data_IF_202938994175
#
_entry.id   IF_202938994175
#
_cell.length_a   1.000
_cell.length_b   1.000
_cell.length_c   1.000
_cell.angle_alpha   90.00
_cell.angle_beta   90.00
_cell.angle_gamma   90.00
#
_symmetry.space_group_name_H-M   'P 1'
#
loop_
_entity.id
_entity.type
_entity.pdbx_description
1 polymer ?
#
# COMPACT_ATOMS: atom_id res chain seq x y z
N UNK A 1 69.48 38.28 49.60
CA UNK A 1 67.46 39.35 50.36
C UNK A 1 66.66 38.78 49.34
N UNK A 2 65.45 38.25 50.14
CA UNK A 2 64.38 38.13 50.13
C UNK A 2 63.42 38.95 50.19
N UNK A 3 63.11 38.74 48.48
CA UNK A 3 61.72 39.58 48.30
C UNK A 3 60.65 38.98 47.58
N UNK A 4 59.55 38.82 48.53
CA UNK A 4 58.13 38.47 49.04
C UNK A 4 57.21 39.02 47.86
N UNK A 5 56.68 37.91 46.88
CA UNK A 5 55.93 38.43 46.22
C UNK A 5 54.37 37.67 46.69
N UNK A 6 53.39 38.80 46.60
CA UNK A 6 52.19 39.18 47.22
C UNK A 6 51.20 38.51 45.84
N UNK A 7 50.26 37.75 46.30
CA UNK A 7 48.99 37.27 45.89
C UNK A 7 47.59 37.83 45.74
N UNK A 8 47.48 38.73 44.94
CA UNK A 8 46.16 40.09 44.91
C UNK A 8 45.08 38.08 44.87
N UNK A 9 43.94 38.19 45.30
CA UNK A 9 42.92 37.74 45.22
C UNK A 9 42.04 37.74 43.92
N UNK A 10 41.69 36.70 43.38
CA UNK A 10 40.92 36.89 42.67
C UNK A 10 39.45 35.95 42.50
N UNK A 11 38.84 37.31 42.48
CA UNK A 11 37.51 37.66 42.60
C UNK A 11 36.81 36.60 41.46
N UNK A 12 35.80 35.14 41.68
CA UNK A 12 35.13 34.36 41.22
C UNK A 12 33.74 35.16 40.81
N UNK A 13 33.51 35.70 39.50
CA UNK A 13 32.39 35.93 39.10
C UNK A 13 31.49 34.60 38.81
N UNK A 14 30.05 34.54 39.42
CA UNK A 14 29.25 33.73 39.02
C UNK A 14 28.77 33.47 37.73
N UNK A 15 28.86 32.41 37.01
CA UNK A 15 28.49 32.12 35.68
C UNK A 15 27.44 31.83 35.81
N UNK A 16 26.23 32.86 35.41
CA UNK A 16 24.63 32.79 35.61
C UNK A 16 24.00 32.13 34.55
N UNK A 17 23.88 30.35 34.34
CA UNK A 17 23.16 29.80 33.47
C UNK A 17 21.75 30.55 33.33
N UNK A 18 21.82 31.08 31.72
CA UNK A 18 20.62 30.99 31.13
C UNK A 18 19.46 29.90 30.91
N UNK A 19 19.02 29.85 31.05
CA UNK A 19 17.60 28.66 31.08
C UNK A 19 17.72 28.78 29.21
N UNK A 20 17.92 27.54 28.39
CA UNK A 20 17.90 26.87 26.93
C UNK A 20 16.28 26.85 26.64
N UNK A 21 16.19 28.19 26.52
CA UNK A 21 15.06 28.41 25.20
C UNK A 21 14.81 27.38 24.36
N UNK A 22 14.15 26.08 24.47
CA UNK A 22 13.94 25.25 23.45
C UNK A 22 12.61 25.91 22.49
N UNK A 23 13.45 25.80 21.22
CA UNK A 23 12.60 26.93 20.19
C UNK A 23 11.56 25.79 19.96
N UNK A 24 10.06 26.91 19.90
CA UNK A 24 9.05 26.50 19.66
C UNK A 24 8.68 25.32 18.02
N UNK A 25 9.25 25.71 17.33
CA UNK A 25 9.89 25.14 15.98
C UNK A 25 9.55 23.67 16.19
N UNK A 26 10.29 23.01 17.27
CA UNK A 26 10.51 21.51 16.61
C UNK A 26 8.72 20.92 17.07
N UNK A 27 7.73 21.79 17.97
CA UNK A 27 6.59 21.07 17.84
C UNK A 27 5.81 21.18 16.51
N UNK A 28 5.93 22.04 15.52
CA UNK A 28 5.04 22.39 14.40
C UNK A 28 5.65 21.63 13.61
N UNK A 29 6.88 21.00 13.61
CA UNK A 29 7.57 20.01 12.57
C UNK A 29 7.18 18.45 13.10
N UNK A 30 6.91 18.03 14.16
CA UNK A 30 6.60 16.96 14.25
C UNK A 30 4.69 17.18 13.61
N UNK A 31 3.53 17.89 13.79
CA UNK A 31 2.14 17.96 13.67
C UNK A 31 2.43 17.98 12.24
N UNK A 32 3.28 18.38 11.01
CA UNK A 32 3.04 18.77 9.82
C UNK A 32 3.43 17.50 9.46
N UNK A 33 4.47 16.18 9.65
CA UNK A 33 5.10 15.27 9.83
C UNK A 33 3.70 14.29 9.87
N UNK A 34 3.38 14.47 10.98
CA UNK A 34 2.42 13.00 11.46
C UNK A 34 1.04 13.52 10.57
N UNK A 35 0.46 14.52 9.90
CA UNK A 35 -0.21 14.87 9.56
C UNK A 35 -0.26 14.79 7.58
N UNK A 36 0.97 14.74 6.99
CA UNK A 36 1.16 14.10 5.69
C UNK A 36 1.69 12.79 5.91
N UNK A 37 1.72 11.81 6.57
CA UNK A 37 1.90 10.39 7.01
C UNK A 37 0.58 10.06 7.44
N UNK A 38 -0.42 10.08 7.25
CA UNK A 38 -1.72 10.24 7.30
C UNK A 38 -2.59 9.74 5.93
N UNK A 39 -2.30 11.14 5.51
CA UNK A 39 -2.74 10.76 4.25
C UNK A 39 -2.36 10.57 3.20
N UNK A 40 -1.13 10.00 3.20
CA UNK A 40 -0.26 8.80 2.15
C UNK A 40 -1.23 7.38 2.27
N UNK A 41 -0.99 7.28 4.03
CA UNK A 41 -1.47 5.53 4.16
C UNK A 41 -3.15 6.09 3.73
N UNK A 42 -3.86 6.79 3.41
CA UNK A 42 -5.36 6.58 3.20
C UNK A 42 -5.61 6.56 1.59
N UNK A 43 -4.85 7.61 0.76
CA UNK A 43 -4.60 7.29 -0.55
C UNK A 43 -4.32 5.49 -1.33
N UNK A 44 -3.29 5.30 -0.31
CA UNK A 44 -2.83 3.94 -0.89
C UNK A 44 -3.96 2.72 -0.33
N UNK A 45 -4.14 2.79 0.53
CA UNK A 45 -5.70 2.01 1.13
C UNK A 45 -6.85 2.26 -0.36
N UNK A 46 -7.65 3.18 -0.17
CA UNK A 46 -8.23 3.60 -1.35
C UNK A 46 -8.36 3.18 -2.96
N UNK A 47 -6.98 3.40 -2.97
CA UNK A 47 -6.38 3.00 -4.68
C UNK A 47 -6.15 1.15 -4.51
N UNK A 48 -5.98 0.41 -3.45
CA UNK A 48 -6.13 -0.69 -3.13
C UNK A 48 -7.55 -1.31 -3.13
N UNK A 49 -8.10 -0.72 -2.09
CA UNK A 49 -9.22 -1.31 -2.32
C UNK A 49 -10.08 -0.89 -3.82
N UNK A 50 -10.01 0.02 -4.77
CA UNK A 50 -10.63 0.32 -5.85
C UNK A 50 -10.42 -0.74 -6.90
N UNK A 51 -9.09 -0.53 -6.89
CA UNK A 51 -8.21 -2.02 -7.51
C UNK A 51 -9.37 -3.30 -7.44
N UNK A 52 -9.07 -3.69 -6.37
CA UNK A 52 -9.60 -4.86 -6.20
C UNK A 52 -11.17 -5.14 -5.86
N UNK A 53 -12.12 -4.14 -5.90
CA UNK A 53 -13.23 -4.03 -6.39
C UNK A 53 -13.53 -3.83 -7.78
N UNK A 54 -12.78 -3.25 -8.56
CA UNK A 54 -12.58 -3.46 -10.45
C UNK A 54 -12.70 -4.53 -10.33
N UNK A 55 -11.25 -5.19 -9.90
CA UNK A 55 -11.20 -6.71 -10.27
C UNK A 55 -12.40 -7.65 -10.13
N UNK A 56 -12.93 -7.60 -8.71
CA UNK A 56 -14.11 -8.46 -8.59
C UNK A 56 -15.46 -8.10 -9.33
N UNK A 57 -15.66 -6.68 -9.93
CA UNK A 57 -16.76 -6.90 -10.96
C UNK A 57 -16.12 -7.34 -12.41
N UNK A 58 -15.36 -7.47 -12.25
CA UNK A 58 -14.63 -7.96 -13.78
C UNK A 58 -14.60 -9.70 -13.82
N UNK A 59 -14.70 -10.21 -12.52
CA UNK A 59 -14.27 -11.58 -12.23
C UNK A 59 -16.24 -12.62 -11.87
N UNK A 60 -16.55 -10.98 -10.94
CA UNK A 60 -17.87 -12.42 -10.26
C UNK A 60 -18.81 -11.60 -10.10
N UNK A 61 -18.99 -10.21 -10.78
CA UNK A 61 -20.06 -9.28 -10.38
C UNK A 61 -21.29 -9.21 -9.37
N UNK A 62 -21.67 -10.95 -9.55
CA UNK A 62 -22.79 -11.65 -8.50
C UNK A 62 -22.65 -12.41 -7.42
N UNK A 63 -21.35 -12.31 -7.01
CA UNK A 63 -20.84 -13.59 -6.13
C UNK A 63 -21.41 -14.75 -6.76
N UNK A 64 -21.42 -15.50 -7.58
CA UNK A 64 -22.05 -16.35 -8.03
C UNK A 64 -20.96 -17.71 -7.25
N UNK A 65 -22.10 -19.23 -6.82
CA UNK A 65 -20.98 -19.71 -6.48
C UNK A 65 -20.85 -20.69 -7.19
N UNK A 66 -21.01 -20.72 -8.33
CA UNK A 66 -20.93 -21.30 -9.84
C UNK A 66 -19.20 -21.52 -9.82
N UNK A 67 -18.56 -22.41 -10.29
CA UNK A 67 -17.40 -22.78 -10.73
C UNK A 67 -17.28 -22.07 -11.68
N UNK A 68 -15.98 -21.10 -12.56
CA UNK A 68 -15.54 -20.67 -13.57
C UNK A 68 -15.28 -21.65 -14.66
N UNK A 69 -15.01 -21.58 -15.75
CA UNK A 69 -13.99 -22.68 -17.20
C UNK A 69 -13.40 -23.41 -16.71
N UNK A 70 -12.44 -23.32 -16.11
CA UNK A 70 -11.02 -23.52 -15.36
C UNK A 70 -11.35 -24.11 -14.20
N UNK A 71 -12.39 -24.11 -13.11
CA UNK A 71 -12.92 -24.27 -11.53
C UNK A 71 -12.40 -23.15 -11.03
N UNK A 72 -12.43 -22.22 -11.36
CA UNK A 72 -11.96 -20.96 -10.63
C UNK A 72 -13.13 -20.58 -9.77
N UNK A 73 -12.71 -20.21 -8.44
CA UNK A 73 -14.17 -19.88 -7.28
C UNK A 73 -13.97 -18.77 -6.57
N UNK A 74 -15.22 -17.72 -6.30
CA UNK A 74 -15.38 -17.23 -5.54
C UNK A 74 -15.44 -15.67 -5.98
N UNK A 75 -15.63 -14.36 -5.58
CA UNK A 75 -15.56 -13.15 -6.13
C UNK A 75 -14.37 -12.87 -7.03
N UNK A 76 -13.05 -13.23 -6.61
CA UNK A 76 -12.01 -12.81 -7.80
C UNK A 76 -11.68 -14.00 -8.32
N UNK A 77 -12.57 -15.33 -8.83
CA UNK A 77 -12.54 -16.20 -9.54
C UNK A 77 -11.37 -16.48 -9.56
N UNK A 78 -10.60 -16.79 -8.18
CA UNK A 78 -9.40 -17.56 -7.86
C UNK A 78 -9.04 -18.81 -8.96
N UNK A 79 -7.52 -19.23 -8.85
CA UNK A 79 -7.53 -20.90 -8.93
C UNK A 79 -6.69 -21.50 -7.90
N UNK A 80 -7.14 -22.64 -7.60
CA UNK A 80 -6.41 -22.98 -6.76
C UNK A 80 -5.15 -22.80 -6.24
N UNK A 81 -4.30 -23.06 -7.24
CA UNK A 81 -2.94 -22.66 -7.18
C UNK A 81 -2.34 -21.02 -6.59
N UNK A 82 -3.27 -20.31 -6.71
CA UNK A 82 -3.11 -19.10 -6.69
C UNK A 82 -3.58 -18.99 -4.76
N UNK A 83 -4.80 -19.53 -5.20
CA UNK A 83 -5.30 -19.56 -3.54
C UNK A 83 -3.69 -20.12 -2.68
N UNK A 84 -3.68 -21.09 -2.77
CA UNK A 84 -2.58 -21.87 -1.95
C UNK A 84 -1.11 -20.94 -1.69
N UNK A 85 -0.73 -20.35 -2.46
CA UNK A 85 -0.03 -19.34 -2.78
C UNK A 85 -0.44 -18.64 -1.07
N UNK A 86 -1.27 -18.82 -0.59
CA UNK A 86 -1.69 -17.16 0.04
C UNK A 86 -1.93 -17.49 0.94
N UNK A 87 -2.69 -19.01 1.40
CA UNK A 87 -3.96 -19.12 2.43
C UNK A 87 -3.96 -21.04 2.22
N UNK A 88 -2.87 -21.58 3.81
CA UNK A 88 -3.82 -23.33 4.30
C UNK A 88 -4.81 -23.42 3.78
N UNK A 89 -6.34 -22.43 4.49
CA UNK A 89 -7.15 -22.77 4.21
C UNK A 89 -7.84 -23.83 2.94
N UNK A 90 -9.07 -24.15 3.07
CA UNK A 90 -9.68 -25.47 1.67
C UNK A 90 -10.04 -23.96 1.04
N UNK A 91 -9.70 -24.88 -0.65
CA UNK A 91 -9.79 -24.15 -1.23
C UNK A 91 -11.64 -23.84 -1.94
N UNK A 92 -12.50 -24.73 -1.59
CA UNK A 92 -13.51 -23.80 -1.35
C UNK A 92 -14.07 -22.97 -0.62
N UNK A 93 -13.11 -22.24 0.91
CA UNK A 93 -13.48 -21.06 1.09
C UNK A 93 -12.99 -20.06 0.31
N UNK A 94 -12.83 -20.21 -0.95
CA UNK A 94 -13.01 -19.03 -1.86
C UNK A 94 -14.54 -18.25 -2.09
N UNK A 95 -15.78 -19.25 -1.47
CA UNK A 95 -16.45 -19.03 -2.21
C UNK A 95 -16.90 -18.22 -0.87
N UNK A 96 -16.33 -17.97 0.43
CA UNK A 96 -16.83 -17.43 1.64
C UNK A 96 -15.97 -15.66 1.28
N UNK A 97 -16.85 -14.73 0.82
CA UNK A 97 -16.60 -13.36 0.49
C UNK A 97 -15.30 -12.88 1.47
N UNK A 98 -15.54 -12.71 2.56
CA UNK A 98 -14.48 -12.46 3.55
C UNK A 98 -13.23 -13.17 3.29
N UNK A 99 -13.24 -14.83 3.34
CA UNK A 99 -12.13 -15.04 3.53
C UNK A 99 -11.56 -15.16 1.93
N UNK A 100 -11.91 -14.64 0.77
CA UNK A 100 -12.22 -14.70 -0.99
C UNK A 100 -11.06 -12.86 -0.91
N UNK A 101 -11.79 -12.09 0.15
CA UNK A 101 -11.29 -10.67 0.01
C UNK A 101 -9.67 -10.46 1.07
N UNK A 102 -9.87 -11.52 1.99
CA UNK A 102 -8.37 -11.15 2.94
C UNK A 102 -7.15 -12.58 2.00
N UNK A 103 -7.55 -13.07 1.10
CA UNK A 103 -6.52 -13.52 -0.13
C UNK A 103 -6.02 -12.97 -1.32
N UNK A 104 -6.92 -11.93 -1.54
CA UNK A 104 -7.04 -10.62 -2.49
C UNK A 104 -6.24 -9.59 -2.25
N UNK A 105 -6.18 -8.98 -0.74
CA UNK A 105 -5.53 -8.35 -0.18
C UNK A 105 -4.07 -8.87 -0.44
N UNK A 106 -3.89 -10.22 0.01
CA UNK A 106 -2.31 -11.11 -0.48
C UNK A 106 -1.48 -11.10 -1.54
N UNK A 107 -2.73 -11.51 -2.69
CA UNK A 107 -2.33 -11.70 -3.87
C UNK A 107 -1.58 -10.19 -4.43
N UNK A 108 -2.78 -9.55 -4.30
CA UNK A 108 -2.85 -7.74 -4.41
C UNK A 108 -1.01 -7.03 -4.15
N UNK A 109 -0.57 -7.72 -2.72
CA UNK A 109 0.28 -6.67 -1.90
C UNK A 109 1.66 -8.02 -2.84
N UNK A 110 1.63 -9.19 -3.05
CA UNK A 110 2.63 -9.91 -3.56
C UNK A 110 2.64 -9.11 -5.04
N UNK A 111 1.55 -8.80 -6.01
CA UNK A 111 2.22 -9.02 -7.11
C UNK A 111 2.79 -6.95 -6.65
N UNK A 112 2.02 -6.57 -6.48
CA UNK A 112 2.84 -4.89 -6.01
C UNK A 112 4.11 -5.07 -6.42
N UNK A 113 4.49 -5.85 -4.80
CA UNK A 113 5.54 -6.58 -4.47
C UNK A 113 6.81 -6.83 -5.93
N UNK A 114 6.45 -7.42 -6.54
CA UNK A 114 6.72 -8.61 -7.87
C UNK A 114 7.60 -7.26 -9.02
N UNK A 115 6.26 -6.34 -8.87
CA UNK A 115 6.50 -5.34 -10.12
C UNK A 115 7.51 -4.62 -9.22
N UNK A 116 7.50 -3.74 -8.39
CA UNK A 116 8.48 -3.29 -7.60
C UNK A 116 9.86 -3.48 -7.54
N UNK A 117 9.94 -4.52 -6.96
CA UNK A 117 11.41 -5.12 -7.41
C UNK A 117 12.20 -5.12 -8.80
N UNK A 118 11.63 -4.69 -9.83
CA UNK A 118 11.65 -4.28 -11.07
C UNK A 118 11.42 -3.42 -11.17
N UNK A 119 11.47 -2.23 -11.02
CA UNK A 119 11.31 -0.97 -11.17
C UNK A 119 9.83 -0.53 -11.70
N UNK A 120 9.09 -1.61 -11.67
CA UNK A 120 7.66 -1.36 -12.42
C UNK A 120 6.88 -0.72 -11.72
N UNK A 121 6.40 0.38 -12.01
CA UNK A 121 5.26 0.99 -11.07
C UNK A 121 3.98 0.44 -11.18
N UNK A 122 3.83 0.16 -9.73
CA UNK A 122 2.12 -0.55 -9.28
C UNK A 122 1.03 -0.31 -9.55
N UNK A 123 0.61 0.61 -10.60
CA UNK A 123 -0.49 1.19 -10.88
C UNK A 123 -2.15 0.06 -11.09
N UNK A 124 -3.09 0.39 -10.75
CA UNK A 124 -4.05 -0.41 -11.27
C UNK A 124 -4.05 -1.06 -11.99
N UNK A 125 -3.84 -0.53 -13.47
CA UNK A 125 -3.60 -1.14 -14.81
C UNK A 125 -2.42 -2.17 -14.53
N UNK A 126 -1.29 -2.22 -14.13
CA UNK A 126 -0.10 -3.18 -13.58
C UNK A 126 -0.29 -4.16 -13.04
N UNK A 127 -1.12 -4.32 -11.73
CA UNK A 127 -1.98 -5.08 -11.07
C UNK A 127 -2.61 -5.93 -11.47
N UNK A 128 -3.73 -5.32 -11.99
CA UNK A 128 -4.58 -6.19 -12.75
C UNK A 128 -4.16 -6.87 -14.34
N UNK A 129 -3.43 -6.22 -14.93
CA UNK A 129 -2.59 -7.13 -16.17
C UNK A 129 -2.02 -8.45 -15.66
N UNK A 130 -1.13 -8.00 -14.64
CA UNK A 130 -0.06 -9.05 -13.63
C UNK A 130 -1.66 -10.41 -12.97
N UNK A 131 -2.67 -9.65 -12.63
CA UNK A 131 -3.66 -10.34 -12.04
C UNK A 131 -3.86 -11.45 -12.94
N UNK A 132 -4.38 -10.96 -14.36
CA UNK A 132 -5.35 -12.25 -15.22
C UNK A 132 -4.05 -12.28 -16.09
N UNK A 133 -3.00 -12.10 -16.62
CA UNK A 133 -1.86 -12.53 -17.70
C UNK A 133 -1.11 -13.35 -17.27
N UNK A 134 -1.20 -12.84 -15.17
CA UNK A 134 0.48 -13.50 -14.94
C UNK A 134 1.65 -12.45 -14.50
N UNK A 135 2.12 -12.87 -13.52
CA UNK A 135 3.32 -11.79 -13.27
C UNK A 135 4.73 -12.15 -14.35
N UNK A 136 5.00 -12.87 -14.47
CA UNK A 136 6.06 -13.17 -15.67
C UNK A 136 5.64 -12.55 -16.97
N UNK A 137 4.76 -12.51 -17.37
CA UNK A 137 4.23 -12.39 -18.77
C UNK A 137 4.40 -10.31 -18.77
N UNK A 138 4.00 -10.03 -17.48
CA UNK A 138 4.19 -8.30 -17.58
C UNK A 138 6.13 -8.19 -17.44
N UNK A 139 6.25 -8.94 -16.86
CA UNK A 139 7.77 -8.62 -16.20
C UNK A 139 8.74 -8.27 -17.63
N UNK A 140 8.23 -9.85 -18.36
CA UNK A 140 9.04 -9.85 -19.90
C UNK A 140 8.26 -8.96 -21.29
N UNK A 141 7.45 -8.55 -20.65
CA UNK A 141 6.90 -7.55 -21.75
C UNK A 141 6.25 -7.96 -22.41
N UNK A 142 5.43 -9.60 -22.25
CA UNK A 142 4.67 -10.29 -23.67
C UNK A 142 3.64 -10.61 -22.61
N UNK A 143 2.55 -9.52 -22.32
CA UNK A 143 1.16 -10.13 -21.92
C UNK A 143 0.62 -10.39 -22.71
N UNK A 144 -0.45 -11.33 -22.98
CA UNK A 144 -1.61 -11.57 -23.47
C UNK A 144 -2.52 -10.77 -24.09
N UNK A 145 -2.71 -10.83 -25.40
CA UNK A 145 -3.75 -9.32 -25.76
C UNK A 145 -5.03 -9.32 -24.72
N UNK A 146 -5.42 -10.59 -24.20
CA UNK A 146 -6.83 -10.43 -23.60
C UNK A 146 -6.73 -9.74 -21.85
N UNK A 147 -5.25 -9.99 -21.73
CA UNK A 147 -5.19 -9.36 -20.47
C UNK A 147 -4.84 -7.92 -20.41
N UNK A 148 -4.33 -7.31 -21.39
CA UNK A 148 -3.99 -6.21 -21.97
C UNK A 148 -5.85 -5.36 -21.36
N UNK A 149 -6.75 -5.94 -22.32
CA UNK A 149 -7.63 -5.34 -22.42
C UNK A 149 -8.96 -5.69 -21.24
N UNK A 150 -8.37 -6.58 -20.44
CA UNK A 150 -9.14 -7.19 -18.97
C UNK A 150 -8.14 -5.45 -17.96
N UNK A 151 -6.83 -5.32 -18.12
CA UNK A 151 -6.33 -4.48 -17.35
C UNK A 151 -6.66 -2.81 -17.52
N UNK A 152 -6.99 -2.99 -18.84
CA UNK A 152 -7.78 -1.07 -19.18
C UNK A 152 -8.68 -1.32 -18.75
N UNK A 153 -9.96 -2.05 -18.65
CA UNK A 153 -11.17 -2.31 -18.06
C UNK A 153 -11.00 -1.91 -16.59
N UNK A 154 -10.24 -2.84 -15.81
CA UNK A 154 -10.09 -3.10 -14.73
C UNK A 154 -9.57 -1.13 -13.65
N UNK A 155 -8.40 -0.42 -14.70
CA UNK A 155 -7.89 0.58 -14.69
C UNK A 155 -9.20 1.44 -14.74
N UNK A 156 -10.59 1.69 -15.60
CA UNK A 156 -10.73 2.44 -15.51
C UNK A 156 -11.73 2.48 -14.51
N UNK A 157 -12.48 1.36 -14.26
CA UNK A 157 -13.58 0.56 -12.89
C UNK A 157 -12.34 1.34 -11.51
N UNK A 158 -11.48 1.00 -11.36
CA UNK A 158 -10.74 1.39 -10.21
C UNK A 158 -10.56 3.35 -9.87
N UNK A 159 -10.49 3.72 -10.94
CA UNK A 159 -10.43 5.12 -11.31
C UNK A 159 -12.00 5.69 -10.82
N UNK A 160 -13.08 5.06 -11.61
CA UNK A 160 -13.98 5.28 -10.92
C UNK A 160 -14.43 4.81 -9.72
N UNK A 161 -14.48 4.08 -8.74
CA UNK A 161 -14.84 3.59 -7.43
C UNK A 161 -13.86 5.05 -6.64
N UNK A 162 -13.06 4.95 -7.48
CA UNK A 162 -11.74 6.11 -6.23
C UNK A 162 -12.27 7.28 -6.34
N UNK A 163 -13.12 7.82 -7.28
CA UNK A 163 -13.29 9.39 -7.37
C UNK A 163 -14.96 9.22 -6.71
N UNK A 164 -15.79 8.42 -6.91
CA UNK A 164 -16.75 7.84 -5.69
C UNK A 164 -16.92 8.01 -4.38
N UNK A 165 -16.16 7.20 -3.88
CA UNK A 165 -15.65 7.52 -2.74
C UNK A 165 -14.64 8.78 -1.94
N UNK A 166 -14.14 9.35 -2.56
CA UNK A 166 -13.83 10.71 -2.52
C UNK A 166 -15.12 11.75 -2.43
N UNK A 167 -15.92 11.55 -3.39
CA UNK A 167 -17.78 12.44 -3.86
C UNK A 167 -18.30 11.98 -2.01
N UNK A 168 -18.29 10.73 -1.67
CA UNK A 168 -19.14 10.47 -0.44
C UNK A 168 -18.52 10.84 1.16
N UNK A 169 -17.19 11.13 1.16
CA UNK A 169 -16.21 11.42 2.13
C UNK A 169 -16.53 12.52 2.42
N UNK A 170 -17.05 13.73 1.38
CA UNK A 170 -17.29 15.37 1.74
C UNK A 170 -19.03 15.80 2.36
#
# INVERSE_FOLDING_TARGET
MKGRVSWSAMTTIPTRLLPLERPLTSRLAAVFVLTFLSATTGALATERWATLEAIHQLENPRDSELPGNLGELGAYQFREQTWKMHTAAPFSRALDRRSSDAVAVKHYDWIKSELEKRGIPATPYMIALAWNGGIKAVVEGHPPAPAVDYASRAANLAQYFEKSELADAR
#
